data_IF_673939523253
#
_entry.id   IF_673939523253
#
_cell.length_a   1.000
_cell.length_b   1.000
_cell.length_c   1.000
_cell.angle_alpha   90.00
_cell.angle_beta   90.00
_cell.angle_gamma   90.00
#
_symmetry.space_group_name_H-M   'P 1'
#
loop_
_entity.id
_entity.type
_entity.pdbx_description
1 polymer ?
#
# COMPACT_ATOMS: atom_id res chain seq x y z
N UNK A 1 -20.53 1.15 19.55
CA UNK A 1 -22.29 0.56 19.72
C UNK A 1 -22.71 2.35 20.15
N UNK A 2 -24.00 3.14 19.19
CA UNK A 2 -24.53 4.32 19.43
C UNK A 2 -26.08 3.53 20.17
N UNK A 3 -26.48 4.90 20.86
CA UNK A 3 -27.79 4.72 21.74
C UNK A 3 -29.19 4.73 20.71
N UNK A 4 -28.18 5.18 19.41
CA UNK A 4 -29.66 4.80 18.42
C UNK A 4 -30.15 3.61 17.60
N UNK A 5 -28.42 2.91 17.64
CA UNK A 5 -27.94 1.35 17.30
C UNK A 5 -29.13 0.68 18.25
N UNK A 6 -29.13 0.64 19.47
CA UNK A 6 -29.85 -0.42 20.72
C UNK A 6 -31.06 0.23 20.38
N UNK A 7 -31.86 2.00 20.06
CA UNK A 7 -32.96 2.04 19.67
C UNK A 7 -33.58 1.27 18.78
N UNK A 8 -32.68 1.55 17.93
CA UNK A 8 -33.17 0.53 15.91
C UNK A 8 -33.46 -1.00 16.69
N UNK A 9 -32.46 -1.33 17.10
CA UNK A 9 -32.15 -2.69 17.17
C UNK A 9 -33.97 -3.11 18.23
N UNK A 10 -33.70 -2.70 19.09
CA UNK A 10 -35.31 -2.70 20.46
C UNK A 10 -36.54 -2.85 19.27
N UNK A 11 -36.51 -1.45 19.03
CA UNK A 11 -37.65 -1.03 18.23
C UNK A 11 -38.24 -1.59 17.36
N UNK A 12 -37.44 -2.17 16.08
CA UNK A 12 -37.99 -2.48 14.71
C UNK A 12 -38.00 -3.73 14.54
N UNK A 13 -36.62 -4.00 14.45
CA UNK A 13 -36.36 -5.37 14.44
C UNK A 13 -36.34 -6.84 15.41
N UNK A 14 -36.02 -6.39 17.06
CA UNK A 14 -36.27 -6.98 18.20
C UNK A 14 -35.02 -8.02 18.14
N UNK A 15 -34.01 -8.01 17.45
CA UNK A 15 -33.05 -8.92 17.22
C UNK A 15 -33.24 -10.59 16.95
N UNK A 16 -34.86 -10.36 16.13
CA UNK A 16 -35.19 -11.92 15.57
C UNK A 16 -34.80 -12.06 14.15
N UNK A 17 -34.13 -13.21 13.68
CA UNK A 17 -33.63 -13.26 12.58
C UNK A 17 -34.30 -13.87 11.28
N UNK A 18 -36.11 -13.43 11.60
CA UNK A 18 -37.13 -13.33 10.86
C UNK A 18 -37.07 -12.08 10.07
N UNK A 19 -36.59 -10.94 11.50
CA UNK A 19 -36.74 -9.80 10.74
C UNK A 19 -35.86 -8.97 10.83
N UNK A 20 -34.44 -9.56 9.80
CA UNK A 20 -33.13 -9.34 9.86
C UNK A 20 -33.14 -8.54 8.37
N UNK A 21 -33.98 -8.83 7.18
CA UNK A 21 -34.44 -8.78 6.31
C UNK A 21 -35.04 -6.89 6.68
N UNK A 22 -35.53 -5.95 7.75
CA UNK A 22 -35.38 -4.88 7.80
C UNK A 22 -34.24 -3.73 8.19
N UNK A 23 -33.51 -4.76 8.40
CA UNK A 23 -31.92 -4.10 8.73
C UNK A 23 -31.61 -3.48 7.12
N UNK A 24 -31.93 -2.54 6.56
CA UNK A 24 -31.64 -1.55 5.54
C UNK A 24 -29.72 -2.08 5.48
N UNK A 25 -28.92 -2.22 4.37
CA UNK A 25 -27.52 -1.84 4.03
C UNK A 25 -27.10 -0.45 4.67
N UNK A 26 -27.81 0.47 4.46
CA UNK A 26 -27.44 1.94 4.79
C UNK A 26 -27.47 1.96 6.38
N UNK A 27 -28.63 1.20 6.85
CA UNK A 27 -28.02 1.77 8.45
C UNK A 27 -27.15 1.10 9.30
N UNK A 28 -27.06 -0.22 8.82
CA UNK A 28 -25.70 -1.12 8.97
C UNK A 28 -24.40 0.32 8.25
N UNK A 29 -24.33 0.59 7.17
CA UNK A 29 -23.09 1.69 6.96
C UNK A 29 -23.08 2.78 8.34
N UNK A 30 -24.34 3.47 8.26
CA UNK A 30 -24.36 4.37 9.52
C UNK A 30 -23.33 4.40 10.51
N UNK A 31 -23.34 3.33 11.56
CA UNK A 31 -22.98 2.31 12.14
C UNK A 31 -21.23 2.47 12.04
N UNK A 32 -20.83 1.93 11.21
CA UNK A 32 -19.49 1.93 10.34
C UNK A 32 -18.78 3.11 9.88
N UNK A 33 -19.49 3.78 9.42
CA UNK A 33 -19.22 4.99 8.67
C UNK A 33 -18.15 5.95 9.55
N UNK A 34 -18.32 6.48 10.54
CA UNK A 34 -17.48 7.72 11.31
C UNK A 34 -16.47 6.69 11.87
N UNK A 35 -16.23 5.20 12.38
CA UNK A 35 -15.23 4.41 13.21
C UNK A 35 -14.31 4.18 12.21
N UNK A 36 -15.14 3.86 10.72
CA UNK A 36 -13.82 3.24 9.82
C UNK A 36 -13.63 4.40 9.16
N UNK A 37 -14.22 5.33 9.06
CA UNK A 37 -13.54 6.78 8.57
C UNK A 37 -12.03 6.89 9.50
N UNK A 38 -12.45 7.05 10.72
CA UNK A 38 -11.11 6.99 11.71
C UNK A 38 -10.00 6.18 11.52
N UNK A 39 -10.63 4.96 11.19
CA UNK A 39 -9.77 3.62 11.12
C UNK A 39 -8.98 3.75 9.94
N UNK A 40 -9.30 4.03 8.83
CA UNK A 40 -8.87 3.66 7.63
C UNK A 40 -8.91 5.17 6.43
N UNK A 41 -9.47 6.19 6.62
CA UNK A 41 -9.64 7.32 6.15
C UNK A 41 -10.86 6.58 5.37
N UNK A 42 -11.57 7.58 4.33
CA UNK A 42 -13.06 8.42 3.71
C UNK A 42 -13.37 6.69 2.79
N UNK A 43 -14.36 6.29 3.34
CA UNK A 43 -14.95 4.98 3.06
C UNK A 43 -15.11 5.12 1.70
N UNK A 44 -15.49 6.40 1.08
CA UNK A 44 -15.96 5.81 -0.56
C UNK A 44 -14.41 6.03 -1.31
N UNK A 45 -13.16 6.74 -1.03
CA UNK A 45 -12.24 6.62 -1.36
C UNK A 45 -11.03 5.10 -1.41
N UNK A 46 -11.37 4.58 -0.17
CA UNK A 46 -10.92 3.62 0.15
C UNK A 46 -11.41 2.82 -0.70
N UNK A 47 -12.69 2.46 -0.50
CA UNK A 47 -13.78 1.63 -1.55
C UNK A 47 -13.59 1.62 -2.81
N UNK A 48 -13.59 2.55 -3.54
CA UNK A 48 -13.08 3.16 -4.78
C UNK A 48 -11.34 2.54 -5.41
N UNK A 49 -10.48 2.76 -4.68
CA UNK A 49 -9.27 2.02 -4.37
C UNK A 49 -9.35 0.70 -4.24
N UNK A 50 -9.73 0.18 -3.51
CA UNK A 50 -10.39 -1.49 -2.94
C UNK A 50 -10.88 -1.82 -4.46
N UNK A 51 -12.04 -1.49 -5.29
CA UNK A 51 -12.45 -1.78 -6.49
C UNK A 51 -11.89 -1.84 -7.79
N UNK A 52 -10.76 -0.53 -7.85
CA UNK A 52 -9.98 -0.57 -8.64
C UNK A 52 -8.92 -1.31 -8.56
N UNK A 53 -8.15 -2.41 -7.53
CA UNK A 53 -7.24 -2.87 -7.51
C UNK A 53 -8.21 -4.30 -7.47
N UNK A 54 -8.95 -4.43 -7.24
CA UNK A 54 -9.76 -5.98 -7.22
C UNK A 54 -10.16 -5.93 -8.79
N UNK A 55 -10.46 -5.03 -9.63
CA UNK A 55 -10.69 -5.18 -10.80
C UNK A 55 -9.05 -5.43 -11.95
N UNK A 56 -8.46 -4.96 -11.62
CA UNK A 56 -6.77 -5.00 -12.23
C UNK A 56 -6.84 -6.41 -11.51
N UNK A 57 -6.62 -6.99 -10.72
CA UNK A 57 -6.60 -7.78 -9.85
C UNK A 57 -7.12 -9.16 -10.59
N UNK A 58 -8.26 -9.25 -10.78
CA UNK A 58 -8.91 -10.14 -11.79
C UNK A 58 -9.00 -9.91 -13.14
N UNK A 59 -9.08 -9.00 -13.28
CA UNK A 59 -8.61 -8.63 -14.89
C UNK A 59 -7.11 -9.37 -15.34
N UNK A 60 -6.70 -9.40 -14.62
CA UNK A 60 -5.31 -10.42 -15.06
C UNK A 60 -4.93 -12.09 -15.03
N UNK A 61 -6.53 -12.50 -14.80
CA UNK A 61 -7.21 -13.93 -14.78
C UNK A 61 -7.71 -13.76 -15.93
N UNK A 62 -8.22 -13.21 -16.41
CA UNK A 62 -9.33 -13.24 -17.69
C UNK A 62 -8.79 -13.05 -18.48
N UNK A 63 -8.12 -13.90 -18.96
CA UNK A 63 -7.19 -14.80 -20.52
C UNK A 63 -8.66 -14.64 -21.46
N UNK A 64 -9.72 -15.07 -21.94
CA UNK A 64 -10.34 -15.54 -22.51
C UNK A 64 -11.19 -14.37 -23.01
N UNK A 65 -10.96 -13.63 -24.44
CA UNK A 65 -11.83 -12.35 -24.59
C UNK A 65 -13.02 -12.44 -25.41
N UNK A 66 -13.61 -13.90 -25.93
CA UNK A 66 -14.57 -14.49 -26.14
C UNK A 66 -16.02 -14.93 -25.19
N UNK A 67 -15.07 -15.30 -24.18
CA UNK A 67 -16.53 -15.24 -22.95
C UNK A 67 -15.98 -14.97 -21.81
N UNK A 68 -15.59 -13.69 -21.63
CA UNK A 68 -15.04 -13.01 -20.21
C UNK A 68 -15.68 -13.14 -19.09
N UNK A 69 -17.07 -12.75 -19.21
CA UNK A 69 -17.72 -13.25 -18.01
C UNK A 69 -17.72 -14.46 -17.12
N UNK A 70 -17.87 -15.73 -18.67
CA UNK A 70 -18.15 -16.59 -17.76
C UNK A 70 -16.36 -17.52 -17.39
N UNK A 71 -15.59 -17.18 -17.93
CA UNK A 71 -14.39 -16.78 -17.90
C UNK A 71 -13.97 -16.43 -16.15
N UNK A 72 -14.22 -15.32 -16.17
CA UNK A 72 -14.06 -14.42 -14.38
C UNK A 72 -15.14 -15.12 -13.18
N UNK A 73 -16.20 -15.60 -13.33
CA UNK A 73 -16.88 -16.34 -12.66
C UNK A 73 -16.39 -17.88 -12.45
N UNK A 74 -15.61 -18.20 -13.65
CA UNK A 74 -14.57 -19.61 -13.05
C UNK A 74 -13.54 -19.64 -12.39
N UNK A 75 -12.72 -18.53 -12.45
CA UNK A 75 -11.87 -18.00 -11.99
C UNK A 75 -12.33 -17.17 -10.63
N UNK A 76 -13.17 -16.79 -9.99
CA UNK A 76 -14.02 -16.57 -8.93
C UNK A 76 -13.66 -17.74 -7.92
N UNK A 77 -14.68 -18.83 -8.81
CA UNK A 77 -15.00 -19.89 -8.21
C UNK A 77 -13.78 -20.84 -8.09
N UNK A 78 -12.55 -21.37 -8.73
CA UNK A 78 -11.76 -21.87 -8.15
C UNK A 78 -10.66 -21.04 -6.98
N UNK A 79 -10.72 -19.87 -6.82
CA UNK A 79 -9.87 -19.04 -6.12
C UNK A 79 -11.18 -18.86 -4.60
N UNK A 80 -12.39 -19.30 -5.04
CA UNK A 80 -13.34 -19.70 -3.52
C UNK A 80 -13.14 -20.82 -3.39
N UNK A 81 -13.07 -21.71 -3.92
CA UNK A 81 -12.49 -23.47 -3.71
C UNK A 81 -11.30 -23.29 -2.58
N UNK A 82 -10.03 -22.91 -3.75
CA UNK A 82 -8.73 -22.53 -3.15
C UNK A 82 -8.84 -22.19 -1.73
N UNK A 83 -8.96 -20.97 -1.77
CA UNK A 83 -9.44 -20.21 -0.42
C UNK A 83 -9.77 -20.80 1.08
N UNK A 84 -11.57 -21.43 0.88
CA UNK A 84 -11.95 -22.76 1.45
C UNK A 84 -10.74 -23.60 2.03
N UNK A 85 -10.18 -24.72 0.83
CA UNK A 85 -9.49 -25.81 0.94
C UNK A 85 -8.43 -25.03 1.51
N UNK A 86 -7.72 -24.21 1.82
CA UNK A 86 -6.56 -23.46 2.57
C UNK A 86 -7.19 -23.36 4.12
N UNK A 87 -8.08 -23.25 4.36
CA UNK A 87 -8.83 -22.20 5.05
C UNK A 87 -9.31 -23.59 6.26
N UNK A 88 -9.78 -24.76 5.67
CA UNK A 88 -9.79 -26.02 6.70
C UNK A 88 -8.77 -27.01 6.17
N UNK A 89 -7.66 -26.69 5.95
CA UNK A 89 -6.32 -27.74 5.57
C UNK A 89 -5.50 -26.25 5.34
N UNK A 90 -4.76 -25.81 6.50
CA UNK A 90 -3.84 -24.82 6.54
C UNK A 90 -2.32 -25.51 6.02
N UNK A 91 -2.23 -26.28 5.98
CA UNK A 91 -1.31 -27.18 5.77
C UNK A 91 -0.90 -27.42 3.86
N UNK A 92 -2.22 -27.17 3.16
CA UNK A 92 -1.99 -26.73 1.81
C UNK A 92 -1.29 -25.23 1.71
N UNK A 93 -1.61 -24.29 2.54
CA UNK A 93 -1.30 -23.09 2.32
C UNK A 93 0.40 -22.35 2.41
N UNK A 94 0.85 -23.03 1.46
CA UNK A 94 2.54 -23.79 2.07
C UNK A 94 2.50 -21.94 1.28
N UNK A 95 3.19 -21.20 2.29
CA UNK A 95 4.05 -20.08 1.59
C UNK A 95 4.74 -20.05 0.37
N UNK A 96 4.77 -19.30 -0.54
CA UNK A 96 5.51 -19.13 -1.94
C UNK A 96 7.30 -19.31 -1.63
N UNK A 97 7.70 -20.01 -2.19
CA UNK A 97 9.04 -20.24 -2.04
C UNK A 97 9.50 -18.74 -1.77
N UNK A 98 10.91 -18.53 -1.43
CA UNK A 98 11.67 -17.16 -1.84
C UNK A 98 12.46 -17.31 -3.42
N UNK A 99 11.81 -15.83 -3.77
CA UNK A 99 12.37 -15.92 -4.83
C UNK A 99 14.08 -16.30 -4.75
N UNK A 100 15.00 -16.58 -5.84
CA UNK A 100 16.31 -17.20 -6.18
C UNK A 100 17.09 -16.36 -5.02
N UNK A 101 16.84 -14.36 -5.18
CA UNK A 101 18.03 -13.40 -5.02
C UNK A 101 17.35 -12.79 -3.52
N UNK A 102 15.93 -13.28 -3.33
CA UNK A 102 15.44 -12.68 -1.86
C UNK A 102 16.37 -13.10 -0.38
N UNK A 103 16.31 -12.15 0.11
CA UNK A 103 17.88 -12.09 1.53
C UNK A 103 16.12 -11.77 2.96
N UNK A 104 16.24 -12.72 3.55
CA UNK A 104 15.93 -12.51 4.93
C UNK A 104 16.93 -11.78 6.27
N UNK A 105 16.41 -11.11 6.64
CA UNK A 105 16.77 -10.10 7.16
C UNK A 105 15.80 -10.04 9.03
N UNK A 106 15.25 -11.24 9.08
CA UNK A 106 15.15 -11.03 10.04
C UNK A 106 13.19 -10.92 10.92
N UNK A 107 13.24 -11.56 11.71
CA UNK A 107 11.75 -10.69 11.98
C UNK A 107 10.53 -10.64 11.29
N UNK A 108 10.65 -11.75 10.03
CA UNK A 108 9.15 -11.91 9.27
C UNK A 108 9.43 -10.96 7.98
N UNK A 109 10.76 -10.30 7.60
CA UNK A 109 10.89 -9.01 6.85
C UNK A 109 12.14 -9.95 5.77
N UNK A 110 11.68 -9.39 4.59
CA UNK A 110 12.83 -10.11 3.11
C UNK A 110 13.54 -9.24 2.22
N UNK A 111 14.33 -8.72 1.67
CA UNK A 111 14.47 -7.91 0.94
C UNK A 111 14.81 -8.44 -0.32
N UNK A 112 13.41 -7.95 -1.53
CA UNK A 112 13.48 -8.58 -2.32
C UNK A 112 14.42 -7.93 -3.82
N UNK A 113 14.44 -8.85 -4.87
CA UNK A 113 15.16 -8.17 -6.06
C UNK A 113 14.15 -6.96 -6.79
N UNK A 114 14.51 -5.97 -7.57
CA UNK A 114 16.03 -5.88 -8.10
C UNK A 114 16.86 -5.17 -6.62
N UNK A 115 18.18 -5.69 -6.99
CA UNK A 115 19.32 -5.09 -5.92
C UNK A 115 20.61 -4.49 -6.53
N UNK A 116 21.35 -3.71 -6.55
CA UNK A 116 22.49 -3.46 -7.21
C UNK A 116 23.37 -4.39 -7.14
N UNK A 117 23.93 -4.80 -7.88
CA UNK A 117 25.15 -6.13 -7.97
C UNK A 117 26.60 -4.98 -7.36
N UNK A 118 26.85 -4.34 -7.24
CA UNK A 118 27.95 -3.53 -6.58
C UNK A 118 27.21 -2.19 -5.78
N UNK A 119 28.46 -1.82 -4.86
CA UNK A 119 28.30 -1.27 -3.81
C UNK A 119 28.33 0.17 -4.48
N UNK A 120 26.80 1.14 -4.61
CA UNK A 120 26.57 2.32 -5.01
C UNK A 120 26.97 3.44 -4.54
N UNK A 121 28.02 4.00 -5.34
CA UNK A 121 28.33 5.47 -4.26
C UNK A 121 27.68 6.03 -4.34
N UNK A 122 26.51 7.24 -3.08
CA UNK A 122 26.13 8.21 -2.59
C UNK A 122 26.46 9.24 -3.42
N UNK A 123 25.91 10.34 -4.48
CA UNK A 123 26.69 11.27 -4.96
C UNK A 123 25.92 12.38 -4.45
N UNK A 124 24.21 12.29 -4.58
CA UNK A 124 23.27 13.31 -3.79
C UNK A 124 23.42 13.83 -2.37
N UNK A 125 23.49 15.09 -2.50
CA UNK A 125 23.76 15.95 -1.20
C UNK A 125 22.93 15.80 -0.07
N UNK A 126 21.28 15.57 -0.51
CA UNK A 126 20.53 15.40 0.74
C UNK A 126 20.54 14.12 1.23
N UNK A 127 20.45 13.16 0.20
CA UNK A 127 20.87 11.60 0.79
C UNK A 127 21.87 11.88 1.76
N UNK A 128 23.34 11.96 1.16
CA UNK A 128 24.05 11.98 2.39
C UNK A 128 24.10 12.76 3.12
N UNK A 129 23.39 13.86 3.34
CA UNK A 129 22.79 14.74 4.68
C UNK A 129 22.17 13.92 5.65
N UNK A 130 21.35 13.04 4.93
CA UNK A 130 20.23 12.52 5.64
C UNK A 130 20.79 10.82 6.11
N UNK A 131 21.84 10.28 5.70
CA UNK A 131 22.40 9.71 6.40
C UNK A 131 23.65 9.82 7.80
N UNK A 132 24.29 11.37 7.20
CA UNK A 132 24.95 11.76 8.16
C UNK A 132 24.18 11.99 9.37
N UNK A 133 23.48 12.61 9.32
CA UNK A 133 22.17 13.05 10.41
C UNK A 133 21.77 11.71 10.96
N UNK A 134 21.67 10.30 10.19
CA UNK A 134 21.02 9.37 11.01
C UNK A 134 22.13 8.72 11.86
N UNK A 135 23.27 8.41 11.10
CA UNK A 135 24.68 7.86 11.55
C UNK A 135 25.08 8.51 13.19
N UNK A 136 25.23 10.01 13.07
CA UNK A 136 25.31 11.00 13.97
C UNK A 136 24.62 10.51 15.29
N UNK A 137 23.54 10.36 14.69
CA UNK A 137 22.42 9.95 16.47
C UNK A 137 22.38 8.48 16.85
N UNK A 138 22.92 7.41 15.99
CA UNK A 138 22.78 6.16 16.22
C UNK A 138 24.05 5.06 16.23
N UNK A 139 24.57 6.07 16.11
CA UNK A 139 26.58 4.95 15.54
C UNK A 139 26.95 5.21 14.42
N UNK A 140 28.22 5.50 14.19
CA UNK A 140 28.61 4.71 12.76
C UNK A 140 28.30 3.54 12.06
N UNK A 141 27.48 3.58 10.76
CA UNK A 141 28.61 2.21 10.33
C UNK A 141 29.83 1.62 9.89
N UNK A 142 30.05 0.09 10.25
CA UNK A 142 31.27 -0.37 9.78
C UNK A 142 31.68 0.03 8.30
N UNK A 143 30.56 0.72 7.17
CA UNK A 143 31.36 0.75 5.72
C UNK A 143 31.01 2.48 5.70
N UNK A 144 31.75 3.28 6.27
CA UNK A 144 32.01 4.60 5.71
C UNK A 144 33.81 4.65 5.10
N UNK A 145 33.61 5.27 4.01
CA UNK A 145 35.00 5.36 2.97
C UNK A 145 35.73 6.65 3.65
N UNK A 146 37.50 6.65 4.03
CA UNK A 146 37.60 7.56 4.18
C UNK A 146 37.23 8.64 3.36
N UNK A 147 36.85 10.00 4.20
CA UNK A 147 36.55 11.28 3.17
C UNK A 147 34.82 11.60 3.09
N UNK A 148 33.97 10.55 4.01
CA UNK A 148 32.64 10.90 4.10
C UNK A 148 31.98 10.64 3.11
N UNK A 149 32.56 9.52 2.38
CA UNK A 149 31.43 9.28 1.04
C UNK A 149 30.79 7.73 1.33
N UNK A 150 29.60 7.62 0.94
CA UNK A 150 28.73 6.53 1.54
C UNK A 150 28.60 5.56 0.54
N UNK A 151 28.41 4.34 0.45
CA UNK A 151 28.68 3.41 -0.75
C UNK A 151 28.35 2.07 0.24
N UNK A 152 26.80 1.99 -0.76
CA UNK A 152 25.92 0.92 -0.03
C UNK A 152 25.26 0.49 -0.76
N UNK A 153 24.48 -1.00 -0.95
CA UNK A 153 23.88 -1.92 -2.03
C UNK A 153 22.78 -1.27 -1.81
N UNK A 154 21.45 -1.32 -2.87
CA UNK A 154 20.29 -0.35 -2.65
C UNK A 154 19.71 -2.38 -3.13
N UNK A 155 18.14 -1.87 -1.99
CA UNK A 155 17.20 -2.81 -2.64
C UNK A 155 15.68 -2.27 -3.38
N UNK A 156 15.37 -2.64 -4.05
CA UNK A 156 14.32 -2.24 -4.62
C UNK A 156 12.65 -2.72 -4.10
N UNK A 157 12.96 -3.66 -3.58
CA UNK A 157 11.66 -4.24 -2.79
C UNK A 157 12.03 -4.95 -1.54
N UNK A 158 11.41 -4.66 -0.54
CA UNK A 158 11.01 -5.15 0.72
C UNK A 158 9.36 -5.87 1.36
N UNK A 159 9.58 -7.50 1.62
CA UNK A 159 8.41 -7.86 2.20
C UNK A 159 8.64 -7.64 3.58
N UNK A 160 7.35 -7.16 3.71
CA UNK A 160 7.08 -7.38 5.39
C UNK A 160 6.34 -7.87 5.96
N UNK A 161 6.92 -8.25 7.57
CA UNK A 161 6.01 -9.63 8.78
C UNK A 161 4.20 -9.52 7.83
N UNK A 162 3.74 -8.57 7.50
CA UNK A 162 1.94 -8.51 7.25
C UNK A 162 2.27 -8.92 5.95
N UNK A 163 3.13 -9.54 5.37
CA UNK A 163 2.73 -9.80 3.91
C UNK A 163 2.88 -8.78 2.64
N UNK A 164 2.47 -7.58 2.86
CA UNK A 164 2.58 -6.35 1.89
C UNK A 164 4.27 -6.59 1.62
N UNK A 165 4.33 -5.81 0.59
CA UNK A 165 5.88 -5.30 -0.38
C UNK A 165 5.41 -4.01 -0.49
N UNK A 166 6.57 -3.32 0.25
CA UNK A 166 7.20 -2.21 0.02
C UNK A 166 8.11 -2.10 -1.00
N UNK A 167 7.67 -1.36 -1.82
CA UNK A 167 8.56 -0.82 -3.08
C UNK A 167 9.59 0.72 -2.93
N UNK A 168 10.62 0.76 -3.70
CA UNK A 168 11.41 1.95 -3.48
C UNK A 168 11.22 2.53 -4.92
N UNK A 169 11.29 4.09 -4.53
CA UNK A 169 11.19 5.11 -5.83
C UNK A 169 12.40 4.71 -6.81
N UNK A 170 13.28 4.11 -6.31
CA UNK A 170 14.35 4.09 -7.42
C UNK A 170 14.19 3.19 -8.67
N UNK A 171 13.74 1.83 -8.80
CA UNK A 171 13.14 0.92 -10.02
C UNK A 171 12.01 1.38 -10.15
N UNK A 172 10.38 2.29 -9.74
CA UNK A 172 9.55 2.42 -9.76
C UNK A 172 9.88 3.88 -10.71
N UNK A 173 10.64 5.03 -10.70
CA UNK A 173 11.19 5.84 -11.49
C UNK A 173 11.78 5.42 -12.64
N UNK A 174 12.49 4.44 -12.80
CA UNK A 174 13.36 3.83 -13.79
C UNK A 174 12.13 3.42 -14.91
N UNK A 175 11.33 2.43 -14.47
CA UNK A 175 10.48 2.05 -14.99
C UNK A 175 9.15 2.89 -15.44
N UNK A 176 8.93 4.36 -15.09
CA UNK A 176 7.85 5.10 -15.65
C UNK A 176 6.74 4.66 -14.54
N UNK A 177 6.70 3.90 -13.74
CA UNK A 177 5.64 3.33 -12.64
C UNK A 177 5.31 4.23 -11.65
N UNK A 178 3.80 4.82 -11.51
CA UNK A 178 3.46 5.56 -10.48
C UNK A 178 2.73 4.69 -9.43
N UNK A 179 3.19 3.63 -8.72
CA UNK A 179 2.51 2.66 -7.58
C UNK A 179 2.45 3.54 -6.43
N UNK A 180 1.16 2.87 -5.64
CA UNK A 180 0.83 3.23 -4.28
C UNK A 180 2.07 3.10 -3.16
N UNK A 181 2.55 1.80 -3.45
CA UNK A 181 3.31 0.60 -2.89
C UNK A 181 4.76 1.01 -2.56
N UNK A 182 4.60 2.27 -2.44
CA UNK A 182 6.13 3.39 -2.00
C UNK A 182 5.67 3.97 -0.84
N UNK A 183 4.52 4.28 0.05
CA UNK A 183 4.12 4.83 0.65
C UNK A 183 4.40 4.28 2.50
N UNK A 184 5.17 4.26 3.30
CA UNK A 184 5.01 3.51 4.32
C UNK A 184 5.02 3.95 5.51
N UNK A 185 3.99 3.35 6.49
CA UNK A 185 4.02 4.24 7.84
C UNK A 185 5.10 3.74 8.61
N UNK A 186 5.38 4.40 10.06
CA UNK A 186 6.94 4.05 10.59
C UNK A 186 6.51 4.36 11.97
N UNK A 187 7.09 3.16 12.88
CA UNK A 187 7.07 2.95 14.40
C UNK A 187 8.55 2.52 14.80
N UNK A 188 9.09 3.50 15.60
CA UNK A 188 10.80 3.73 15.90
C UNK A 188 11.60 2.10 16.28
N UNK A 189 12.54 2.04 15.76
CA UNK A 189 13.37 1.16 16.47
C UNK A 189 13.49 -0.28 16.06
N UNK A 190 14.34 -1.34 16.04
CA UNK A 190 16.13 -1.33 15.48
C UNK A 190 16.10 -2.34 14.96
N UNK A 191 17.46 -2.46 13.94
CA UNK A 191 17.80 -1.77 12.79
C UNK A 191 17.64 -2.53 11.32
N UNK A 192 17.41 -2.11 9.86
CA UNK A 192 17.43 -1.97 8.82
C UNK A 192 17.44 -0.58 8.00
N UNK A 193 18.16 -0.21 7.32
CA UNK A 193 17.51 1.19 6.73
C UNK A 193 16.72 1.37 5.75
N UNK A 194 15.51 2.28 6.22
CA UNK A 194 14.99 2.70 5.04
C UNK A 194 15.56 4.42 4.72
N UNK A 195 15.37 5.04 3.38
CA UNK A 195 15.32 6.04 3.21
C UNK A 195 13.63 6.63 2.65
N UNK A 196 12.93 7.73 3.04
CA UNK A 196 12.01 8.07 2.53
C UNK A 196 11.90 9.66 2.65
N UNK A 197 11.19 9.98 1.48
CA UNK A 197 11.00 11.40 1.87
C UNK A 197 9.07 11.50 2.94
N UNK A 198 9.02 12.42 3.94
CA UNK A 198 8.25 12.88 4.71
C UNK A 198 7.43 13.50 4.11
N UNK A 199 5.53 13.53 4.14
CA UNK A 199 5.08 13.91 3.90
C UNK A 199 4.96 15.79 4.90
N UNK A 200 4.47 16.83 4.42
CA UNK A 200 4.43 17.65 5.50
C UNK A 200 2.97 16.94 6.47
N UNK A 201 2.90 17.93 7.51
CA UNK A 201 2.08 17.65 8.53
C UNK A 201 0.41 18.04 8.20
N UNK A 202 -0.35 17.37 8.30
CA UNK A 202 -1.70 17.30 8.18
C UNK A 202 -2.19 18.80 8.21
N UNK A 203 -3.06 19.55 6.90
CA UNK A 203 -3.93 20.87 6.89
C UNK A 203 -4.99 21.05 8.38
N UNK A 204 -3.95 21.85 9.03
CA UNK A 204 -5.07 21.89 10.34
C UNK A 204 -7.03 21.88 10.03
N UNK A 205 -6.94 22.73 9.26
CA UNK A 205 -8.68 23.75 8.89
C UNK A 205 -9.26 22.06 8.33
N UNK A 206 -8.77 21.76 7.44
CA UNK A 206 -9.55 20.37 6.71
C UNK A 206 -9.44 19.11 7.52
N UNK A 207 -8.48 18.83 8.25
CA UNK A 207 -8.57 17.91 9.73
C UNK A 207 -9.46 18.35 10.82
N UNK A 208 -9.58 19.48 10.82
CA UNK A 208 -10.90 20.14 11.68
C UNK A 208 -12.10 20.10 11.28
N UNK A 209 -12.64 20.69 10.12
CA UNK A 209 -13.54 20.29 9.37
C UNK A 209 -14.48 19.01 9.44
N UNK A 210 -13.28 18.38 8.82
CA UNK A 210 -13.52 16.46 8.80
C UNK A 210 -13.65 15.87 10.52
N UNK A 211 -13.85 16.80 11.15
CA UNK A 211 -13.88 15.82 12.94
C UNK A 211 -12.16 14.73 13.07
N UNK A 212 -11.16 15.20 12.41
CA UNK A 212 -10.17 14.41 12.79
C UNK A 212 -10.16 13.01 11.78
N UNK A 213 -10.81 13.54 10.67
CA UNK A 213 -11.14 12.34 9.88
C UNK A 213 -10.24 12.13 8.10
N UNK A 214 -10.07 13.47 7.50
CA UNK A 214 -9.60 13.61 6.04
C UNK A 214 -7.78 14.15 6.63
N UNK A 215 -7.01 13.69 6.85
CA UNK A 215 -5.70 13.99 6.94
C UNK A 215 -5.10 14.43 5.47
N UNK A 216 -4.84 15.52 4.97
CA UNK A 216 -4.68 15.90 3.39
C UNK A 216 -3.24 16.88 3.82
N UNK A 217 -2.48 15.98 3.30
CA UNK A 217 -0.99 16.05 3.76
C UNK A 217 -0.12 16.69 2.00
N UNK A 218 0.85 17.46 2.11
CA UNK A 218 1.61 17.78 0.78
C UNK A 218 2.90 17.32 0.66
N UNK A 219 3.20 16.32 -0.66
CA UNK A 219 4.44 15.57 -0.68
C UNK A 219 5.63 16.86 -1.14
N UNK A 220 6.36 16.79 -0.07
CA UNK A 220 7.65 17.44 -0.58
C UNK A 220 8.91 16.97 -0.42
N UNK A 221 8.80 15.90 -1.50
CA UNK A 221 9.87 15.37 -2.45
C UNK A 221 11.09 15.59 -1.35
N UNK A 222 12.45 15.54 -2.14
CA UNK A 222 13.66 15.71 -1.79
C UNK A 222 13.89 16.34 -0.72
N UNK A 223 13.55 17.33 -0.21
CA UNK A 223 13.95 18.35 0.66
C UNK A 223 13.36 17.89 2.21
N UNK A 224 12.16 16.88 2.31
CA UNK A 224 11.75 16.42 3.34
C UNK A 224 12.42 14.67 3.33
N UNK A 225 13.67 14.32 2.85
CA UNK A 225 14.55 13.23 3.11
C UNK A 225 14.84 12.92 4.89
N UNK A 226 14.39 11.74 5.07
CA UNK A 226 14.68 10.85 6.15
C UNK A 226 15.46 9.70 5.72
N UNK A 227 16.26 9.39 7.43
CA UNK A 227 16.36 7.95 7.13
C UNK A 227 15.78 7.16 8.28
N UNK A 228 15.35 6.33 7.91
CA UNK A 228 14.25 5.87 9.27
C UNK A 228 14.73 4.53 9.57
N UNK A 229 14.55 3.20 10.35
CA UNK A 229 14.53 2.13 10.33
C UNK A 229 13.56 1.22 9.71
N UNK A 230 13.90 0.60 8.66
CA UNK A 230 12.75 -0.27 7.95
C UNK A 230 12.17 -1.23 8.88
N UNK A 231 12.42 -1.76 10.21
CA UNK A 231 12.02 -2.35 10.95
C UNK A 231 10.71 -1.36 11.74
N UNK A 232 11.02 -0.07 11.39
CA UNK A 232 10.37 1.13 12.13
C UNK A 232 9.33 1.10 10.89
N UNK A 233 8.94 0.27 9.89
CA UNK A 233 7.70 0.35 8.98
C UNK A 233 6.35 -1.25 9.41
N UNK A 234 4.97 -0.32 9.88
CA UNK A 234 4.05 -1.04 9.96
C UNK A 234 3.11 -1.27 9.53
N UNK A 235 3.21 -0.41 7.80
CA UNK A 235 2.25 -0.79 7.06
C UNK A 235 2.12 0.16 5.77
N UNK A 236 1.95 -0.01 5.01
CA UNK A 236 1.76 0.19 3.75
C UNK A 236 0.30 1.37 3.41
N UNK A 237 0.93 2.24 3.04
CA UNK A 237 -0.54 3.26 3.30
C UNK A 237 -0.74 3.61 1.80
N UNK A 238 -2.11 4.12 1.50
CA UNK A 238 -2.33 4.73 0.06
C UNK A 238 -2.48 6.06 0.35
N UNK A 239 -1.14 6.51 -0.51
CA UNK A 239 -1.89 8.51 -0.85
C UNK A 239 -2.47 8.71 -1.74
N UNK A 240 -3.69 9.35 -1.83
CA UNK A 240 -4.65 9.11 -2.79
C UNK A 240 -4.48 11.02 -3.56
N UNK A 241 -4.06 11.37 -4.48
CA UNK A 241 -4.60 12.48 -4.87
C UNK A 241 -5.34 13.25 -4.57
N UNK A 242 -5.70 14.42 -3.91
CA UNK A 242 -6.67 15.47 -3.24
C UNK A 242 -7.69 15.74 -4.90
N UNK A 243 -8.90 15.42 -4.78
CA UNK A 243 -9.75 15.38 -5.67
C UNK A 243 -10.59 17.11 -5.67
N UNK A 244 -10.09 17.65 -5.91
CA UNK A 244 -10.70 19.66 -6.08
C UNK A 244 -11.92 19.08 -6.56
N UNK A 245 -13.23 19.98 -6.39
CA UNK A 245 -14.64 19.86 -6.46
C UNK A 245 -14.58 20.94 -8.38
N UNK A 246 -15.67 20.91 -9.18
CA UNK A 246 -15.61 21.16 -10.10
C UNK A 246 -15.65 22.64 -10.25
N UNK A 247 -15.65 23.63 -9.24
CA UNK A 247 -15.87 24.76 -8.53
C UNK A 247 -13.82 25.30 -8.16
N UNK A 248 -13.64 24.52 -7.50
CA UNK A 248 -12.06 24.78 -7.14
C UNK A 248 -11.17 24.48 -8.65
N UNK A 249 -11.40 23.29 -9.33
CA UNK A 249 -10.53 23.15 -10.84
C UNK A 249 -10.48 24.62 -11.43
N UNK A 250 -11.53 25.60 -10.91
CA UNK A 250 -11.47 26.73 -12.08
C UNK A 250 -10.96 27.97 -11.21
N UNK A 251 -10.28 27.43 -10.29
CA UNK A 251 -9.16 28.66 -9.70
C UNK A 251 -7.57 28.18 -9.80
N UNK A 252 -6.95 29.18 -10.62
CA UNK A 252 -5.65 28.28 -10.78
C UNK A 252 -4.44 28.09 -9.56
N UNK A 253 -5.01 29.06 -8.91
CA UNK A 253 -4.38 29.14 -7.33
C UNK A 253 -4.84 27.76 -6.61
N UNK A 254 -5.47 27.67 -6.28
CA UNK A 254 -6.03 26.55 -5.67
C UNK A 254 -5.78 25.06 -6.14
N UNK A 255 -5.76 25.03 -7.48
CA UNK A 255 -4.64 24.11 -8.31
C UNK A 255 -3.41 24.02 -8.17
N UNK A 256 -2.82 24.48 -8.34
CA UNK A 256 -1.23 24.95 -8.28
C UNK A 256 -1.06 24.69 -6.71
N UNK A 257 -1.65 25.23 -5.84
CA UNK A 257 -1.79 24.92 -4.33
C UNK A 257 -1.79 23.46 -3.68
N UNK A 258 -3.25 22.66 -4.82
CA UNK A 258 -3.63 21.08 -4.33
C UNK A 258 -2.71 20.52 -5.22
N UNK A 259 -1.61 20.51 -6.17
CA UNK A 259 -0.82 19.92 -7.12
C UNK A 259 -0.80 18.74 -6.40
N UNK A 260 0.15 18.89 -5.20
CA UNK A 260 1.01 18.28 -4.31
C UNK A 260 0.09 17.36 -3.44
N UNK A 261 -0.76 17.72 -3.27
CA UNK A 261 -1.74 17.22 -2.29
C UNK A 261 -2.18 16.02 -2.58
N UNK A 262 -2.14 15.01 -1.33
CA UNK A 262 -2.64 13.67 -1.09
C UNK A 262 -3.45 13.70 0.21
N UNK A 263 -4.37 12.53 0.41
CA UNK A 263 -5.15 12.18 1.99
C UNK A 263 -4.76 10.50 2.40
N UNK A 264 -4.86 10.60 3.10
CA UNK A 264 -4.01 9.10 3.71
C UNK A 264 -5.08 8.14 3.57
N UNK A 265 -5.37 7.18 3.01
CA UNK A 265 -5.63 5.76 3.55
C UNK A 265 -5.03 4.69 4.26
N UNK A 266 -5.80 4.12 5.29
CA UNK A 266 -4.86 3.27 6.20
C UNK A 266 -5.30 1.84 6.01
N UNK A 267 -4.74 0.81 6.37
CA UNK A 267 -5.09 -0.71 6.12
C UNK A 267 -5.90 -1.12 4.67
N UNK A 268 -5.17 -0.50 3.55
CA UNK A 268 -5.81 -1.31 2.36
C UNK A 268 -5.73 -2.51 2.09
N UNK A 269 -6.64 -3.51 2.47
CA UNK A 269 -7.16 -4.48 1.42
C UNK A 269 -5.91 -5.68 1.82
N UNK A 270 -5.55 -6.25 3.12
CA UNK A 270 -4.73 -6.66 3.84
C UNK A 270 -5.32 -8.14 4.21
N UNK A 271 -6.63 -7.97 3.86
CA UNK A 271 -7.10 -10.12 4.61
C UNK A 271 -7.48 -10.81 3.49
N UNK A 272 -7.47 -10.72 2.04
CA UNK A 272 -8.32 -10.66 1.18
C UNK A 272 -7.09 -11.60 0.14
N UNK A 273 -5.93 -11.17 -0.23
CA UNK A 273 -5.00 -11.21 -1.26
C UNK A 273 -3.69 -12.02 -0.60
N UNK A 274 -3.56 -13.28 0.13
CA UNK A 274 -2.55 -14.01 0.80
C UNK A 274 -2.45 -14.90 -0.49
N UNK A 275 -2.98 -14.92 -1.64
CA UNK A 275 -2.42 -15.62 -2.78
C UNK A 275 -1.70 -15.29 -4.13
N UNK A 276 -1.73 -13.77 -4.06
CA UNK A 276 -0.94 -13.21 -5.59
C UNK A 276 0.58 -13.52 -5.40
N UNK A 277 0.85 -14.81 -6.31
CA UNK A 277 2.66 -14.59 -6.94
C UNK A 277 2.54 -13.87 -7.43
N UNK A 278 3.77 -12.82 -7.59
CA UNK A 278 4.02 -11.55 -8.81
C UNK A 278 4.53 -12.80 -9.56
N UNK A 279 4.28 -12.92 -11.26
CA UNK A 279 4.79 -13.35 -12.19
C UNK A 279 6.28 -12.81 -12.23
N UNK A 280 7.10 -13.76 -13.12
CA UNK A 280 8.83 -13.76 -12.75
C UNK A 280 8.32 -12.99 -14.73
N UNK A 281 9.31 -11.91 -14.68
CA UNK A 281 9.33 -11.29 -16.12
C UNK A 281 10.68 -11.90 -16.84
N UNK A 282 9.60 -12.97 -17.62
CA UNK A 282 10.74 -13.81 -18.46
C UNK A 282 9.64 -15.03 -19.22
N UNK A 283 9.37 -14.60 -20.75
CA UNK A 283 8.40 -16.07 -21.24
C UNK A 283 8.00 -15.84 -22.47
N UNK A 284 7.50 -14.46 -23.11
CA UNK A 284 6.95 -14.31 -24.44
C UNK A 284 7.89 -14.10 -25.81
N UNK A 285 8.28 -14.76 -25.54
CA UNK A 285 9.39 -15.46 -27.36
C UNK A 285 7.96 -15.77 -28.03
N UNK A 286 6.65 -15.26 -28.60
CA UNK A 286 6.12 -15.74 -29.80
C UNK A 286 6.46 -15.78 -30.75
N UNK A 287 7.44 -16.67 -31.34
CA UNK A 287 7.92 -16.98 -32.57
C UNK A 287 6.56 -16.99 -33.79
N UNK A 288 6.59 -15.79 -34.74
CA UNK A 288 6.24 -16.70 -35.85
C UNK A 288 6.14 -17.80 -36.36
N UNK A 289 5.61 -18.41 -37.06
CA UNK A 289 5.46 -19.24 -37.79
C UNK A 289 3.91 -18.91 -38.48
N UNK A 290 4.21 -18.49 -39.97
CA UNK A 290 3.71 -18.67 -41.00
C UNK A 290 3.40 -19.58 -41.36
N UNK A 291 2.33 -20.25 -42.41
CA UNK A 291 1.95 -20.90 -43.34
C UNK A 291 0.93 -21.82 -42.75
N UNK A 292 -0.14 -22.55 -43.12
CA UNK A 292 -0.77 -22.27 -44.33
C UNK A 292 -2.57 -21.80 -44.38
#
# INVERSE_FOLDING_TARGET
VTQWEIDFENLYYQRRVDRLHLVRPCLHALLHVAPETRRCGPLNLVAQWVLENTIGNLGREVCQHSNPFMNLSQRGLLRAQTNALKAVVPELDLAPPLTRNAQPIGNGYVLLTARDDKDHTITDVMQIRALIKFFTKNGEPERIRLGGTFSLQRWSRLKLPNGQTARSAWKEIENEMMRSSRNIKVPGQNRTLAMVSRYSDPDEDLLKESSDTLHVVSYEGTEALHVIDAKSICSVVAMVPFILSSSEKQNPIICEQCANCFFIGEKPFLDFTSSTTDPSPNGDNEAQSDEE
#
